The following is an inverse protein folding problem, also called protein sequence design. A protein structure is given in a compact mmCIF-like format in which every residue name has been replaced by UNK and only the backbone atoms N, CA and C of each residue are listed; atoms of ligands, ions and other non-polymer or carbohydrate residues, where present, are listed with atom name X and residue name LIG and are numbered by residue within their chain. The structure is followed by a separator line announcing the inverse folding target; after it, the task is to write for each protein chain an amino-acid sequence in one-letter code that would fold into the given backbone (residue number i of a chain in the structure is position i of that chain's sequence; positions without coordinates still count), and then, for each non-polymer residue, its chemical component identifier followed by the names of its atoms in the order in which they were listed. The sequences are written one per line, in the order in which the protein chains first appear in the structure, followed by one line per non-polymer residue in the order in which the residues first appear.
data_IF_846486663624
#
_entry.id   IF_846486663624
#
_cell.length_a   1.000
_cell.length_b   1.000
_cell.length_c   1.000
_cell.angle_alpha   90.00
_cell.angle_beta   90.00
_cell.angle_gamma   90.00
#
_symmetry.space_group_name_H-M   'P 1'
#
loop_
_entity.id
_entity.type
_entity.pdbx_description
1 polymer ?
#
# COMPACT_ATOMS: atom_id res chain seq x y z
N UNK A 1 16.81 5.77 -3.99
CA UNK A 1 18.13 5.63 -4.36
C UNK A 1 19.59 5.78 -3.17
N UNK A 2 18.77 5.33 -1.49
CA UNK A 2 19.22 5.48 -0.56
C UNK A 2 19.71 3.80 -0.53
N UNK A 3 21.23 3.65 -0.20
CA UNK A 3 21.58 1.97 0.09
C UNK A 3 21.30 1.41 1.89
N UNK A 4 20.27 0.81 1.50
CA UNK A 4 20.05 -0.25 2.37
C UNK A 4 19.95 -1.43 2.75
N UNK A 5 20.08 -2.41 3.58
CA UNK A 5 20.10 -3.63 3.99
C UNK A 5 18.76 -4.05 4.02
N UNK A 6 18.07 -5.30 3.34
CA UNK A 6 16.66 -5.75 3.28
C UNK A 6 16.73 -7.10 4.16
N UNK A 7 15.86 -7.37 5.34
CA UNK A 7 16.13 -8.15 6.17
C UNK A 7 14.56 -8.57 6.52
N UNK A 8 14.45 -9.88 5.39
CA UNK A 8 12.97 -10.69 6.05
C UNK A 8 12.44 -11.19 7.14
N UNK A 9 11.76 -11.22 7.78
CA UNK A 9 11.10 -11.63 9.24
C UNK A 9 9.50 -12.16 8.65
N UNK A 10 9.92 -13.15 9.52
CA UNK A 10 8.59 -14.58 9.57
C UNK A 10 7.10 -14.26 10.59
N UNK A 11 6.41 -13.66 9.89
CA UNK A 11 5.60 -12.82 10.96
C UNK A 11 4.75 -14.00 11.41
N UNK A 12 4.61 -15.45 11.59
CA UNK A 12 4.44 -16.19 12.08
C UNK A 12 4.94 -16.45 13.06
N UNK A 13 6.36 -16.44 12.92
CA UNK A 13 7.44 -16.90 13.65
C UNK A 13 8.68 -15.55 13.71
N UNK A 14 7.86 -14.47 14.36
CA UNK A 14 8.22 -12.99 14.92
C UNK A 14 10.13 -13.28 15.54
N UNK A 15 11.43 -12.61 14.45
CA UNK A 15 12.41 -12.73 15.32
C UNK A 15 12.92 -11.39 16.21
N UNK A 16 13.37 -12.09 17.36
CA UNK A 16 14.05 -11.43 18.38
C UNK A 16 14.27 -9.66 18.38
N UNK A 17 14.98 -9.96 17.27
CA UNK A 17 14.99 -8.21 16.26
C UNK A 17 14.42 -7.39 15.98
N UNK A 18 13.54 -7.88 15.52
CA UNK A 18 11.81 -7.51 15.36
C UNK A 18 10.86 -6.94 16.29
N UNK A 19 11.14 -7.86 17.28
CA UNK A 19 10.37 -7.79 18.50
C UNK A 19 11.08 -6.47 19.48
N UNK A 20 12.58 -6.60 19.71
CA UNK A 20 13.86 -5.15 20.25
C UNK A 20 13.38 -4.21 19.51
N UNK A 21 13.41 -4.30 18.41
CA UNK A 21 12.96 -2.65 17.60
C UNK A 21 11.68 -1.95 17.65
N UNK A 22 10.48 -2.84 17.50
CA UNK A 22 9.39 -2.74 17.46
C UNK A 22 8.48 -3.10 18.79
N UNK A 23 8.71 -2.52 20.23
CA UNK A 23 8.02 -3.16 20.96
C UNK A 23 6.75 -3.43 21.16
N UNK A 24 6.21 -1.88 20.78
CA UNK A 24 4.88 -1.89 20.99
C UNK A 24 3.63 -2.60 19.90
N UNK A 25 4.23 -2.34 18.91
CA UNK A 25 3.46 -2.81 17.94
C UNK A 25 3.63 -4.30 17.43
N UNK A 26 4.61 -4.92 17.15
CA UNK A 26 5.74 -5.73 17.09
C UNK A 26 4.87 -6.52 15.34
N UNK A 27 5.48 -4.94 14.65
CA UNK A 27 5.14 -4.83 12.93
C UNK A 27 6.37 -5.09 11.58
N UNK A 28 6.50 -5.03 10.89
CA UNK A 28 6.90 -4.35 9.78
C UNK A 28 6.13 -3.39 9.01
N UNK A 29 6.92 -3.02 8.23
CA UNK A 29 8.44 -2.25 8.07
C UNK A 29 8.55 -1.20 9.57
N UNK A 30 9.98 -1.96 9.50
CA UNK A 30 10.92 -1.04 11.01
C UNK A 30 12.23 -0.90 9.70
N UNK A 31 11.95 1.01 9.52
CA UNK A 31 13.11 1.34 9.18
C UNK A 31 14.12 1.69 10.70
N UNK A 32 15.77 1.10 10.42
CA UNK A 32 16.48 1.57 11.36
C UNK A 32 17.90 2.08 10.55
N UNK A 33 17.89 3.29 10.88
CA UNK A 33 18.83 4.33 10.39
C UNK A 33 19.86 4.61 11.88
N UNK A 34 21.53 4.45 11.44
CA UNK A 34 22.35 4.57 12.29
C UNK A 34 21.86 4.01 14.09
N UNK A 35 21.21 2.80 13.64
CA UNK A 35 21.03 1.69 15.14
C UNK A 35 19.41 2.40 15.52
N UNK A 36 18.79 3.38 15.25
CA UNK A 36 17.32 4.09 15.47
C UNK A 36 16.39 3.70 14.93
N UNK A 37 15.32 2.50 15.65
CA UNK A 37 13.91 2.24 14.70
C UNK A 37 13.19 3.78 14.63
N UNK A 38 12.72 3.44 13.35
CA UNK A 38 11.28 4.25 12.64
C UNK A 38 10.54 3.10 12.41
N UNK A 39 9.29 2.98 13.38
CA UNK A 39 7.87 2.22 12.73
C UNK A 39 6.93 2.45 12.07
N UNK A 40 6.16 2.06 12.06
CA UNK A 40 4.80 2.90 10.64
C UNK A 40 4.97 3.35 9.61
N UNK A 41 4.83 2.55 8.31
CA UNK A 41 5.28 2.70 7.14
C UNK A 41 4.84 3.75 6.72
N UNK A 42 4.17 5.05 6.72
CA UNK A 42 3.64 6.25 6.09
C UNK A 42 4.97 6.92 7.13
N UNK A 43 4.87 6.67 8.35
CA UNK A 43 6.22 7.71 8.98
C UNK A 43 7.27 7.14 8.82
N UNK A 44 7.54 6.31 8.71
CA UNK A 44 8.91 5.87 7.83
C UNK A 44 9.37 6.75 6.49
N UNK A 45 8.18 6.45 5.55
CA UNK A 45 8.31 7.25 4.29
C UNK A 45 8.73 8.98 4.78
N UNK A 46 7.95 9.42 5.33
CA UNK A 46 8.24 11.10 5.93
C UNK A 46 9.56 11.19 6.52
N UNK A 47 9.65 10.28 7.24
CA UNK A 47 11.55 10.54 7.88
C UNK A 47 12.40 10.58 6.62
N UNK A 48 12.01 9.77 5.75
CA UNK A 48 13.18 8.97 4.46
C UNK A 48 12.71 10.67 3.60
N UNK A 49 11.84 11.68 3.61
CA UNK A 49 11.69 12.43 3.11
C UNK A 49 12.37 13.76 3.66
N UNK A 50 12.11 13.80 4.78
CA UNK A 50 13.12 14.63 5.89
C UNK A 50 14.30 14.72 5.83
N UNK A 51 14.95 13.29 6.28
CA UNK A 51 16.46 13.19 6.17
C UNK A 51 17.02 13.25 4.66
N UNK A 52 16.30 12.59 3.62
CA UNK A 52 17.37 12.94 2.27
C UNK A 52 16.49 13.74 0.81
N UNK A 53 16.11 14.83 1.80
CA UNK A 53 15.08 15.80 0.85
C UNK A 53 15.56 16.69 0.06
N UNK A 54 16.76 16.37 -0.50
CA UNK A 54 17.71 17.26 -1.64
C UNK A 54 17.83 16.47 -2.78
N UNK A 55 17.01 15.08 -2.93
CA UNK A 55 16.80 14.43 -3.49
C UNK A 55 15.94 14.58 -4.43
N UNK A 56 14.68 14.09 -4.12
CA UNK A 56 13.11 13.75 -4.47
C UNK A 56 12.07 13.87 -3.62
N UNK A 57 11.82 15.35 -2.90
CA UNK A 57 10.67 15.29 -2.50
C UNK A 57 9.67 14.57 -2.60
N UNK A 58 8.72 13.67 -1.91
CA UNK A 58 7.92 13.20 -1.69
C UNK A 58 6.51 13.99 -0.82
N UNK A 59 6.37 15.01 -0.41
CA UNK A 59 5.47 16.09 0.23
C UNK A 59 5.91 17.50 -0.36
N UNK A 60 4.70 17.86 -0.61
CA UNK A 60 4.64 19.19 -0.88
C UNK A 60 5.23 20.00 0.06
N UNK A 61 6.17 21.05 -0.35
CA UNK A 61 6.36 22.37 0.48
C UNK A 61 5.62 23.09 1.38
N UNK A 62 4.41 23.27 0.74
CA UNK A 62 3.22 24.05 1.26
C UNK A 62 2.58 23.42 2.16
N UNK A 63 2.35 24.09 2.92
CA UNK A 63 1.27 23.31 4.77
C UNK A 63 0.32 22.76 3.85
N UNK A 64 -0.82 23.42 3.58
CA UNK A 64 -2.04 23.23 3.01
C UNK A 64 -2.17 21.74 2.14
N UNK A 65 -1.04 22.13 0.65
CA UNK A 65 -1.21 20.74 0.05
C UNK A 65 -0.50 19.34 0.75
N UNK A 66 0.66 19.81 1.68
CA UNK A 66 0.87 18.53 2.24
C UNK A 66 0.39 17.97 3.62
N UNK A 67 -0.54 18.81 4.24
CA UNK A 67 -1.91 18.36 4.58
C UNK A 67 -2.99 17.27 4.16
N UNK A 68 -3.37 17.91 3.10
CA UNK A 68 -4.18 17.54 2.21
C UNK A 68 -3.39 15.85 1.29
N UNK A 69 -1.87 16.41 1.48
CA UNK A 69 -1.51 14.65 0.87
C UNK A 69 -1.49 13.84 2.12
N UNK A 70 -0.92 14.38 3.21
CA UNK A 70 -0.91 13.13 4.56
C UNK A 70 -2.75 12.93 4.98
N UNK A 71 -3.60 13.62 4.90
CA UNK A 71 -5.47 13.28 4.47
C UNK A 71 -5.39 11.87 3.75
N UNK A 72 -4.86 12.11 2.84
CA UNK A 72 -5.18 10.83 1.93
C UNK A 72 -4.22 9.97 1.88
N UNK A 73 -3.05 9.73 2.12
CA UNK A 73 -2.13 8.61 2.48
C UNK A 73 -3.04 8.00 3.87
N UNK A 74 -3.54 8.67 4.60
CA UNK A 74 -4.00 8.49 6.13
C UNK A 74 -5.54 7.33 5.51
N UNK A 75 -6.27 7.97 5.01
CA UNK A 75 -7.57 7.38 3.99
C UNK A 75 -7.32 5.93 3.00
N UNK A 76 -6.22 5.79 2.75
CA UNK A 76 -5.48 4.79 2.19
C UNK A 76 -5.26 3.47 3.69
N UNK A 77 -4.21 4.15 4.77
CA UNK A 77 -4.03 3.51 5.15
C UNK A 77 -5.04 2.62 5.69
N UNK A 78 -6.02 3.50 6.51
CA UNK A 78 -7.02 2.82 7.07
C UNK A 78 -8.29 2.43 6.54
N UNK A 79 -8.46 2.71 4.97
CA UNK A 79 -9.48 1.99 4.32
C UNK A 79 -9.07 0.90 3.46
N UNK A 80 -7.97 1.46 2.81
CA UNK A 80 -7.51 0.31 1.28
C UNK A 80 -7.37 -1.23 1.91
N UNK A 81 -6.69 -1.44 3.11
CA UNK A 81 -5.82 -2.31 3.26
C UNK A 81 -7.25 -2.93 4.33
N UNK A 82 -8.02 -2.77 5.43
CA UNK A 82 -9.02 -3.01 5.75
C UNK A 82 -10.33 -3.93 4.54
N UNK A 83 -10.74 -2.87 4.28
CA UNK A 83 -11.61 -3.20 2.85
C UNK A 83 -10.68 -4.27 1.67
N UNK A 84 -9.46 -3.96 1.56
CA UNK A 84 -9.19 -5.26 0.77
C UNK A 84 -8.69 -6.88 1.49
N UNK A 85 -8.95 -6.40 2.62
CA UNK A 85 -9.11 -7.75 3.35
C UNK A 85 -10.53 -8.11 3.52
N UNK A 86 -11.23 -7.89 3.83
CA UNK A 86 -12.77 -8.23 3.45
C UNK A 86 -13.13 -8.76 2.30
N UNK A 87 -12.72 -8.04 1.14
CA UNK A 87 -12.50 -8.79 -0.50
C UNK A 87 -11.90 -9.98 -0.60
N UNK A 88 -10.86 -10.04 0.03
CA UNK A 88 -10.03 -11.16 0.07
C UNK A 88 -9.58 -12.45 0.94
N UNK A 89 -10.66 -12.27 2.11
CA UNK A 89 -10.67 -13.12 3.02
C UNK A 89 -11.98 -13.56 4.11
N UNK A 90 -12.87 -12.76 3.92
CA UNK A 90 -14.25 -12.76 4.39
C UNK A 90 -15.48 -13.38 3.22
N UNK A 91 -16.39 -13.92 3.61
CA UNK A 91 -17.45 -15.09 3.55
C UNK A 91 -18.65 -14.04 3.14
N UNK A 92 -19.40 -14.29 2.46
CA UNK A 92 -21.44 -14.05 2.78
C UNK A 92 -21.51 -12.89 2.35
N UNK A 93 -22.27 -11.90 3.50
CA UNK A 93 -22.62 -10.89 3.37
C UNK A 93 -21.90 -9.78 4.06
N UNK A 94 -20.57 -10.36 4.43
CA UNK A 94 -19.57 -9.40 4.83
C UNK A 94 -18.59 -8.96 3.69
N UNK A 95 -18.54 -10.32 2.92
CA UNK A 95 -17.85 -10.21 1.64
C UNK A 95 -18.36 -9.37 0.41
N UNK A 96 -19.37 -9.37 0.37
CA UNK A 96 -20.51 -8.07 -0.70
C UNK A 96 -20.68 -7.47 -0.43
N UNK A 97 -20.60 -6.71 0.94
CA UNK A 97 -21.11 -5.02 1.61
C UNK A 97 -19.63 -5.12 1.38
N UNK A 98 -17.87 -5.52 1.91
CA UNK A 98 -17.04 -5.10 1.70
C UNK A 98 -16.09 -5.29 0.30
N UNK A 99 -16.74 -5.45 -0.34
CA UNK A 99 -16.63 -5.24 -1.93
C UNK A 99 -17.20 -4.25 -2.47
N UNK A 100 -18.32 -3.77 -1.94
CA UNK A 100 -19.39 -2.52 -2.46
C UNK A 100 -17.71 -1.66 -1.51
N UNK A 101 -17.96 -1.48 -0.51
CA UNK A 101 -17.38 -0.04 0.31
C UNK A 101 -16.26 -0.30 -0.41
N UNK A 102 -15.57 -1.28 -0.81
CA UNK A 102 -14.05 -1.17 -1.51
C UNK A 102 -13.75 -0.72 -2.82
N UNK A 103 -14.95 -0.94 -3.86
CA UNK A 103 -15.16 -0.40 -5.20
C UNK A 103 -15.51 1.66 -4.71
N UNK A 104 -16.18 1.42 -3.57
CA UNK A 104 -16.12 3.23 -3.75
C UNK A 104 -15.58 3.54 -2.95
N UNK A 105 -14.37 3.17 -2.34
CA UNK A 105 -13.06 3.33 -1.89
C UNK A 105 -12.46 3.70 -3.09
N UNK A 106 -11.92 2.84 -3.70
CA UNK A 106 -11.24 3.24 -5.18
C UNK A 106 -11.35 3.83 -5.79
N UNK A 107 -13.04 4.74 -6.37
CA UNK A 107 -13.51 5.19 -6.70
C UNK A 107 -13.41 7.09 -6.31
N UNK A 108 -13.21 6.99 -5.23
CA UNK A 108 -13.00 8.11 -3.88
C UNK A 108 -11.33 8.27 -4.75
N UNK A 109 -10.59 7.51 -4.64
CA UNK A 109 -9.03 7.69 -4.82
C UNK A 109 -9.08 8.58 -6.57
N UNK A 110 -9.81 7.83 -7.28
CA UNK A 110 -9.62 7.83 -8.78
C UNK A 110 -10.36 9.73 -8.80
N UNK A 111 -11.25 9.58 -8.52
CA UNK A 111 -11.98 11.41 -8.17
C UNK A 111 -10.74 11.86 -7.73
N UNK A 112 -9.96 12.04 -6.50
CA UNK A 112 -8.97 12.74 -6.29
C UNK A 112 -8.23 12.93 -7.12
N UNK A 113 -7.27 11.69 -7.57
CA UNK A 113 -6.62 11.72 -8.83
C UNK A 113 -7.15 12.63 -10.26
N UNK A 114 -7.85 12.43 -10.43
CA UNK A 114 -8.66 13.45 -12.13
C UNK A 114 -7.74 12.91 -13.03
N UNK A 115 -7.71 13.78 -13.74
CA UNK A 115 -6.70 13.83 -14.58
C UNK A 115 -4.98 13.92 -14.70
N UNK A 116 -4.63 14.02 -13.13
CA UNK A 116 -3.21 14.52 -12.38
C UNK A 116 -2.38 12.92 -13.10
N UNK A 117 -1.16 12.90 -13.57
CA UNK A 117 -0.79 11.69 -14.14
C UNK A 117 -0.28 11.07 -12.52
N UNK A 118 -0.04 11.28 -11.56
CA UNK A 118 0.14 11.37 -10.16
C UNK A 118 -0.67 11.48 -9.22
N UNK A 119 -0.79 11.41 -8.08
CA UNK A 119 -1.63 11.85 -7.14
C UNK A 119 -0.71 13.42 -6.06
N UNK A 120 0.52 12.96 -6.65
CA UNK A 120 1.64 14.38 -6.08
C UNK A 120 2.00 15.58 -7.13
N UNK A 121 0.61 15.57 -8.41
CA UNK A 121 0.60 16.51 -9.48
C UNK A 121 1.64 15.81 -10.73
N UNK A 122 2.43 16.48 -11.08
CA UNK A 122 3.15 16.31 -12.36
C UNK A 122 4.14 14.95 -11.78
N UNK A 123 4.23 15.09 -10.42
CA UNK A 123 5.51 14.16 -10.14
C UNK A 123 5.26 12.78 -9.45
N UNK A 124 5.32 11.98 -9.02
CA UNK A 124 5.13 11.14 -7.88
C UNK A 124 5.56 11.49 -6.70
N UNK A 125 4.84 11.12 -5.70
CA UNK A 125 4.73 11.88 -4.37
C UNK A 125 3.92 11.01 -3.26
N UNK A 126 3.89 11.11 -2.27
CA UNK A 126 3.80 10.81 -0.57
C UNK A 126 2.30 9.66 -1.14
N UNK A 127 1.34 10.47 -1.75
CA UNK A 127 0.40 9.43 -1.85
C UNK A 127 0.04 8.13 -2.35
N UNK A 128 0.75 8.36 -3.84
CA UNK A 128 1.43 7.31 -4.50
C UNK A 128 2.01 6.54 -3.88
N UNK A 129 3.23 6.47 -3.13
CA UNK A 129 4.13 5.48 -2.56
C UNK A 129 3.02 4.85 -1.48
N UNK A 130 2.01 5.81 -0.95
CA UNK A 130 0.90 5.20 -0.19
C UNK A 130 0.01 3.94 -0.62
N UNK A 131 -0.29 4.14 -1.68
CA UNK A 131 -1.34 3.72 -2.88
C UNK A 131 -0.76 2.39 -3.59
N UNK A 132 0.62 3.09 -4.16
CA UNK A 132 0.94 1.63 -5.25
C UNK A 132 1.51 -0.02 -5.10
N UNK A 133 1.93 0.28 -3.79
CA UNK A 133 1.98 -1.27 -3.08
C UNK A 133 0.87 -2.02 -3.49
N UNK A 134 -0.52 -1.31 -3.11
CA UNK A 134 -1.24 -2.18 -3.27
C UNK A 134 -2.22 -2.63 -5.06
N UNK A 135 -1.58 -2.03 -5.59
CA UNK A 135 -1.65 -2.69 -7.06
C UNK A 135 -1.13 -3.86 -7.54
N UNK A 136 -0.16 -4.64 -6.43
CA UNK A 136 0.68 -5.79 -6.31
C UNK A 136 -0.62 -6.84 -6.27
N UNK A 137 -1.70 -6.15 -5.03
CA UNK A 137 -2.51 -6.86 -4.75
C UNK A 137 -3.74 -7.13 -5.45
N UNK A 138 -4.23 -6.10 -6.90
CA UNK A 138 -5.44 -6.10 -7.81
C UNK A 138 -6.02 -7.33 -8.38
N UNK A 139 -4.94 -7.97 -8.78
CA UNK A 139 -5.10 -9.54 -9.12
C UNK A 139 -5.89 -10.06 -8.07
N UNK A 140 -5.41 -10.34 -6.81
CA UNK A 140 -6.31 -10.79 -6.05
C UNK A 140 -7.53 -10.13 -5.41
N UNK A 141 -8.02 -9.38 -5.32
CA UNK A 141 -8.75 -8.29 -5.47
C UNK A 141 -10.13 -8.59 -6.22
N UNK A 142 -9.92 -8.98 -7.76
CA UNK A 142 -10.19 -9.30 -9.00
C UNK A 142 -10.54 -10.70 -8.39
N UNK A 143 -9.99 -11.96 -8.60
CA UNK A 143 -9.85 -12.99 -7.93
C UNK A 143 -10.94 -12.88 -7.37
N UNK A 144 -10.88 -12.94 -5.83
CA UNK A 144 -11.29 -12.91 -4.60
C UNK A 144 -12.92 -12.65 -4.86
N UNK A 145 -12.65 -10.87 -4.75
CA UNK A 145 -14.05 -10.29 -5.02
C UNK A 145 -15.19 -10.34 -6.34
N UNK A 146 -14.61 -11.22 -7.15
CA UNK A 146 -15.26 -10.98 -8.81
C UNK A 146 -15.89 -10.09 -9.39
N UNK A 147 -14.85 -9.10 -9.21
CA UNK A 147 -14.84 -7.86 -9.97
C UNK A 147 -14.02 -7.67 -10.81
N UNK A 148 -13.99 -6.62 -12.24
CA UNK A 148 -13.03 -5.70 -12.89
C UNK A 148 -12.79 -4.24 -11.95
N UNK A 149 -11.37 -4.35 -11.64
CA UNK A 149 -11.32 -2.80 -11.14
C UNK A 149 -11.12 -1.86 -12.11
N UNK A 150 -10.29 -2.38 -13.07
CA UNK A 150 -10.19 -1.37 -14.98
C UNK A 150 -11.75 -0.85 -14.94
N UNK A 151 -12.76 -1.63 -15.23
CA UNK A 151 -14.18 -1.87 -15.55
C UNK A 151 -14.69 -0.32 -14.35
N UNK A 152 -14.63 -0.31 -13.38
CA UNK A 152 -15.02 0.51 -12.12
C UNK A 152 -13.85 1.89 -12.39
N UNK A 153 -12.75 1.73 -12.54
CA UNK A 153 -11.83 2.40 -11.98
C UNK A 153 -10.52 2.38 -12.46
N UNK A 154 -10.94 2.61 -14.09
CA UNK A 154 -10.04 2.95 -15.33
C UNK A 154 -8.82 3.71 -15.12
N UNK A 155 -9.05 5.31 -14.74
CA UNK A 155 -8.09 6.33 -14.80
C UNK A 155 -6.87 5.55 -13.49
N UNK A 156 -7.45 4.82 -12.13
CA UNK A 156 -6.86 4.57 -11.04
C UNK A 156 -5.87 3.35 -11.84
N UNK A 157 -6.32 2.44 -12.77
CA UNK A 157 -5.67 1.41 -13.63
C UNK A 157 -4.53 2.07 -14.35
N UNK A 158 -4.63 2.89 -15.32
CA UNK A 158 -3.84 3.30 -16.07
C UNK A 158 -2.75 4.46 -15.08
N UNK A 159 -3.27 5.09 -14.17
CA UNK A 159 -2.01 5.54 -12.82
C UNK A 159 -1.07 4.49 -12.36
N UNK A 160 -1.69 3.21 -12.41
CA UNK A 160 -1.10 2.22 -11.47
C UNK A 160 0.06 1.89 -12.26
N UNK A 161 -0.34 1.88 -13.97
CA UNK A 161 0.32 1.18 -14.45
C UNK A 161 1.55 1.97 -14.98
N UNK A 162 1.28 3.56 -14.98
CA UNK A 162 1.95 4.61 -14.77
C UNK A 162 3.44 4.51 -14.05
N UNK A 163 3.04 4.26 -13.31
CA UNK A 163 3.86 3.97 -11.34
C UNK A 163 4.79 2.69 -11.92
N UNK A 164 3.98 1.87 -12.18
CA UNK A 164 5.46 0.54 -12.78
C UNK A 164 6.67 0.66 -13.86
N UNK A 165 6.22 1.77 -14.51
CA UNK A 165 7.45 2.17 -15.74
C UNK A 165 8.56 3.01 -14.73
N UNK A 166 8.56 3.23 -13.23
CA UNK A 166 9.42 3.45 -12.39
C UNK A 166 9.80 2.45 -11.98
N UNK A 167 11.08 2.68 -12.30
CA UNK A 167 12.37 1.42 -11.49
C UNK A 167 12.33 1.68 -10.11
N UNK A 168 11.92 2.37 -9.30
CA UNK A 168 11.88 2.50 -8.24
C UNK A 168 10.75 1.83 -7.43
N UNK A 169 9.53 1.99 -8.52
CA UNK A 169 8.19 0.64 -8.29
C UNK A 169 8.48 -0.51 -8.52
N UNK A 170 8.65 -0.78 -9.63
CA UNK A 170 8.71 -2.05 -10.70
C UNK A 170 9.49 -2.76 -9.60
N UNK A 171 10.38 -2.53 -8.99
CA UNK A 171 11.76 -3.38 -8.43
C UNK A 171 11.11 -3.84 -6.71
N UNK A 172 10.42 -2.89 -6.18
CA UNK A 172 10.01 -3.04 -4.68
C UNK A 172 8.47 -3.82 -5.04
N UNK A 173 7.89 -3.92 -5.81
CA UNK A 173 6.60 -4.37 -6.09
C UNK A 173 6.72 -6.56 -6.46
N UNK A 174 5.93 -7.22 -5.91
CA UNK A 174 5.94 -8.59 -5.88
C UNK A 174 5.02 -8.39 -7.37
N UNK A 175 5.75 -10.39 -8.08
CA UNK A 175 4.55 -10.44 -9.14
C UNK A 175 3.17 -10.34 -8.78
N UNK A 176 1.84 -10.29 -9.23
CA UNK A 176 0.60 -10.46 -8.78
C UNK A 176 0.36 -11.81 -8.59
N UNK A 177 0.57 -12.65 -9.39
CA UNK A 177 0.47 -13.89 -9.06
C UNK A 177 0.94 -14.88 -7.99
N UNK A 178 2.05 -14.41 -7.29
CA UNK A 178 2.30 -14.67 -6.15
C UNK A 178 1.48 -14.35 -5.54
N UNK A 179 1.41 -12.73 -5.42
CA UNK A 179 0.47 -12.35 -4.16
C UNK A 179 -0.90 -13.20 -3.95
N UNK A 180 -1.34 -13.66 -4.90
CA UNK A 180 -2.43 -14.20 -5.36
C UNK A 180 -2.69 -15.67 -4.49
N UNK A 181 -1.02 -16.26 -5.11
CA UNK A 181 -0.85 -17.70 -4.53
C UNK A 181 -0.73 -17.70 -3.15
N UNK A 182 -0.16 -17.04 -2.61
CA UNK A 182 0.09 -16.14 -1.08
C UNK A 182 -1.34 -15.97 -0.48
N UNK A 183 -2.41 -15.03 -1.14
CA UNK A 183 -3.98 -15.44 -0.34
C UNK A 183 -4.31 -16.16 -0.45
N UNK A 184 -4.18 -16.94 -1.86
CA UNK A 184 -5.03 -18.52 -1.15
C UNK A 184 -4.29 -18.90 -0.28
N UNK A 185 -3.21 -19.20 -0.07
CA UNK A 185 -2.67 -20.24 1.22
C UNK A 185 -3.07 -19.58 2.29
N UNK A 186 -3.46 -18.55 2.67
CA UNK A 186 -3.58 -17.81 3.60
C UNK A 186 -5.10 -18.13 4.04
N UNK A 187 -6.07 -18.24 2.79
CA UNK A 187 -7.68 -18.55 2.98
C UNK A 187 -7.64 -19.82 3.57
N UNK A 188 -6.77 -20.88 3.02
CA UNK A 188 -6.94 -22.41 2.86
C UNK A 188 -6.96 -22.32 4.68
N UNK A 189 -5.58 -21.72 5.02
CA UNK A 189 -4.86 -21.61 6.62
C UNK A 189 -6.36 -20.81 7.73
N UNK A 190 -7.25 -19.88 7.11
CA UNK A 190 -8.50 -19.59 8.11
C UNK A 190 -9.51 -20.40 7.58
N UNK A 191 -9.26 -21.39 6.90
CA UNK A 191 -10.41 -21.99 6.34
C UNK A 191 -11.82 -21.04 5.98
N UNK A 192 -11.37 -20.33 5.15
CA UNK A 192 -11.88 -19.26 4.03
C UNK A 192 -12.86 -20.02 2.94
N UNK A 193 -11.43 -21.11 2.36
CA UNK A 193 -12.01 -22.58 1.23
C UNK A 193 -12.42 -23.60 2.00
N UNK A 194 -13.41 -24.09 1.16
CA UNK A 194 -14.06 -25.44 2.14
C UNK A 194 -13.27 -26.28 0.58
#
# INVERSE_FOLDING_TARGET
GVKYEHKEDDLWNKSDLLLKLNPVHKKIPVLVHNGKPVCESLVAVQYIDEVWKDRSPLLPSRPFDRAHARFWADYIDQKVYQLGKKVTRAKGVVHEAGKKEFIECLKLLEGELGDRPYFGGDTFGYVDVALVPFYSRFGAYETFGNFSIEAECPKLVAWAKRCMDRESVSKSLPDQRKVIEHVTRVRKLEGVES
#
